data_IF_199780492482
#
_entry.id   IF_199780492482
#
_cell.length_a   1.000
_cell.length_b   1.000
_cell.length_c   1.000
_cell.angle_alpha   90.00
_cell.angle_beta   90.00
_cell.angle_gamma   90.00
#
_symmetry.space_group_name_H-M   'P 1'
#
loop_
_entity.id
_entity.type
_entity.pdbx_description
1 polymer ?
#
# COMPACT_ATOMS: atom_id res chain seq x y z
N UNK A 1 8.36 -10.18 14.25
CA UNK A 1 8.21 -9.36 13.14
C UNK A 1 6.76 -10.08 12.62
N UNK A 2 6.37 -10.87 12.32
CA UNK A 2 5.91 -11.73 11.49
C UNK A 2 4.36 -11.85 12.39
N UNK A 3 4.22 -12.07 13.91
CA UNK A 3 3.49 -11.91 14.98
C UNK A 3 2.96 -10.33 14.71
N UNK A 4 3.78 -9.52 15.04
CA UNK A 4 3.61 -8.07 15.24
C UNK A 4 2.75 -7.45 13.80
N UNK A 5 3.22 -8.10 12.88
CA UNK A 5 2.62 -7.96 11.92
C UNK A 5 0.62 -8.47 11.62
N UNK A 6 0.90 -9.85 12.11
CA UNK A 6 -0.41 -10.47 12.21
C UNK A 6 -1.43 -9.54 13.26
N UNK A 7 -0.87 -9.35 14.48
CA UNK A 7 -1.64 -8.03 15.36
C UNK A 7 -2.24 -6.96 14.77
N UNK A 8 -0.95 -6.38 13.64
CA UNK A 8 -1.64 -4.91 13.32
C UNK A 8 -2.44 -5.11 12.01
N UNK A 9 -2.42 -6.33 10.90
CA UNK A 9 -3.65 -6.59 10.37
C UNK A 9 -4.73 -7.19 10.82
N UNK A 10 -4.77 -7.62 11.54
CA UNK A 10 -6.19 -7.99 12.93
C UNK A 10 -6.88 -6.54 13.23
N UNK A 11 -6.36 -5.71 13.33
CA UNK A 11 -6.95 -4.21 13.84
C UNK A 11 -7.96 -3.51 13.18
N UNK A 12 -9.04 -3.80 13.39
CA UNK A 12 -10.26 -3.33 12.22
C UNK A 12 -10.37 -1.76 12.03
N UNK A 13 -10.35 -1.19 10.76
CA UNK A 13 -10.20 0.17 10.55
C UNK A 13 -11.13 1.02 11.56
N UNK A 14 -10.85 1.94 12.14
CA UNK A 14 -11.37 2.81 12.95
C UNK A 14 -13.00 3.48 11.85
N UNK A 15 -14.23 3.14 13.02
CA UNK A 15 -15.41 4.04 12.54
C UNK A 15 -15.18 5.21 11.35
N UNK A 16 -15.52 5.22 10.71
CA UNK A 16 -15.57 6.28 9.47
C UNK A 16 -14.59 6.47 8.71
N UNK A 17 -13.18 5.39 8.90
CA UNK A 17 -12.52 5.76 7.93
C UNK A 17 -11.93 4.65 7.17
N UNK A 18 -12.02 4.81 5.47
CA UNK A 18 -12.35 3.44 4.83
C UNK A 18 -10.36 3.34 4.11
N UNK A 19 -9.63 4.42 4.32
CA UNK A 19 -8.10 4.89 3.63
C UNK A 19 -7.40 5.87 4.39
N UNK A 20 -6.34 5.76 4.38
CA UNK A 20 -5.40 6.53 5.20
C UNK A 20 -4.40 6.18 6.28
N UNK A 21 -3.86 7.48 6.37
CA UNK A 21 -2.93 6.97 7.87
C UNK A 21 -4.01 6.74 8.84
N UNK A 22 -3.26 6.04 9.45
CA UNK A 22 -4.46 5.66 11.40
C UNK A 22 -3.96 7.04 12.17
N UNK A 23 -4.66 7.85 12.14
CA UNK A 23 -4.87 9.16 13.01
C UNK A 23 -4.93 10.28 11.64
N UNK A 24 -5.42 10.03 10.81
CA UNK A 24 -6.47 11.41 9.52
C UNK A 24 -4.82 12.01 8.74
N UNK A 25 -5.04 11.89 7.85
CA UNK A 25 -4.24 12.30 6.31
C UNK A 25 -3.94 11.55 4.98
N UNK A 26 -3.36 11.82 4.27
CA UNK A 26 -2.99 10.68 3.10
C UNK A 26 -2.13 9.31 3.83
N UNK A 27 -2.78 8.47 2.67
CA UNK A 27 -2.18 7.08 3.00
C UNK A 27 -0.80 7.61 2.33
N UNK A 28 -0.17 6.69 3.37
CA UNK A 28 2.05 6.54 3.31
C UNK A 28 1.92 5.34 2.39
N UNK A 29 2.76 5.01 1.04
CA UNK A 29 3.44 4.07 0.90
C UNK A 29 4.35 4.47 -0.22
N UNK A 30 5.31 3.77 -0.33
CA UNK A 30 6.29 3.55 -1.32
C UNK A 30 5.93 3.98 -2.95
N UNK A 31 4.95 3.59 -3.02
CA UNK A 31 4.13 3.48 -4.06
C UNK A 31 3.84 5.28 -4.77
N UNK A 32 3.86 6.13 -4.07
CA UNK A 32 3.67 7.12 -3.89
C UNK A 32 5.11 8.37 -4.00
N UNK A 33 5.09 9.46 -4.37
CA UNK A 33 6.03 10.41 -4.30
C UNK A 33 5.96 10.47 -3.38
N UNK A 34 7.46 10.74 -2.45
CA UNK A 34 7.30 11.21 -0.95
C UNK A 34 6.89 10.14 -0.05
N UNK A 35 6.49 8.94 -0.51
CA UNK A 35 5.99 8.15 0.21
C UNK A 35 4.15 8.57 0.58
N UNK A 36 3.77 9.29 0.22
CA UNK A 36 2.74 10.24 0.84
C UNK A 36 1.34 10.06 -0.60
N UNK A 37 0.56 9.69 -0.34
CA UNK A 37 -0.32 9.98 -1.56
C UNK A 37 -0.92 11.21 -1.87
N UNK A 38 -0.89 11.40 -2.85
CA UNK A 38 -1.55 12.76 -3.52
C UNK A 38 -2.64 13.39 -2.93
N UNK A 39 -3.50 12.29 -3.02
CA UNK A 39 -5.02 12.56 -2.57
C UNK A 39 -5.53 11.49 -1.43
N UNK A 40 -6.72 12.32 -0.83
CA UNK A 40 -7.14 11.33 0.18
C UNK A 40 -8.31 10.37 -0.46
N UNK A 41 -7.82 9.72 -0.46
CA UNK A 41 -8.89 8.21 -1.17
C UNK A 41 -9.74 7.79 -0.23
N UNK A 42 -11.31 8.25 -0.26
CA UNK A 42 -12.35 7.62 0.31
C UNK A 42 -12.77 6.68 0.30
N UNK A 43 -12.53 5.33 -1.04
CA UNK A 43 -12.64 4.47 -1.39
C UNK A 43 -11.65 3.61 -2.38
N UNK A 44 -11.57 2.05 -2.03
CA UNK A 44 -11.21 1.12 -2.81
C UNK A 44 -11.14 1.29 -4.54
N UNK A 45 -12.56 1.73 -4.72
CA UNK A 45 -12.78 2.23 -6.31
C UNK A 45 -11.91 3.53 -6.71
N UNK A 46 -12.03 4.17 -5.73
CA UNK A 46 -10.66 5.84 -6.08
C UNK A 46 -9.64 5.59 -6.53
N UNK A 47 -9.05 4.78 -5.56
CA UNK A 47 -7.57 4.43 -5.17
C UNK A 47 -7.19 3.64 -6.64
N UNK A 48 -8.23 2.67 -7.15
CA UNK A 48 -8.15 1.89 -8.32
C UNK A 48 -8.00 2.65 -9.47
N UNK A 49 -9.11 3.62 -9.35
CA UNK A 49 -9.01 4.57 -10.66
C UNK A 49 -7.91 5.63 -10.48
N UNK A 50 -7.35 5.92 -9.45
CA UNK A 50 -5.93 6.66 -9.69
C UNK A 50 -4.92 5.73 -10.35
N UNK A 51 -5.36 4.81 -9.46
CA UNK A 51 -3.84 3.68 -9.80
C UNK A 51 -4.24 3.27 -11.55
N UNK A 52 -4.60 3.08 -12.12
CA UNK A 52 -5.20 2.52 -13.44
C UNK A 52 -5.13 3.92 -14.57
N UNK A 53 -5.54 4.97 -14.26
CA UNK A 53 -5.42 5.96 -14.80
C UNK A 53 -3.61 6.57 -14.88
N UNK A 54 -2.85 6.50 -14.02
CA UNK A 54 -1.36 6.02 -14.21
C UNK A 54 -0.66 5.22 -14.81
N UNK A 55 -1.56 3.85 -15.38
CA UNK A 55 -1.40 2.56 -16.66
C UNK A 55 -1.29 3.72 -17.79
N UNK A 56 -2.26 4.43 -17.94
CA UNK A 56 -2.33 4.95 -19.46
C UNK A 56 -1.55 5.58 -19.78
N UNK A 57 -0.56 6.36 -19.37
CA UNK A 57 0.96 6.84 -19.62
C UNK A 57 1.76 6.05 -20.16
N UNK A 58 1.52 4.84 -19.78
CA UNK A 58 2.04 3.42 -20.14
C UNK A 58 1.51 3.17 -21.97
N UNK A 59 3.01 3.62 -22.63
CA UNK A 59 3.22 3.38 -24.09
C UNK A 59 1.85 1.76 -24.67
N UNK A 60 0.71 1.77 -24.85
CA UNK A 60 -0.34 1.14 -25.32
C UNK A 60 0.18 -0.54 -25.28
N UNK A 61 1.38 -0.78 -26.18
CA UNK A 61 2.30 -1.76 -26.39
C UNK A 61 3.17 -2.49 -25.23
N UNK A 62 3.16 -1.72 -23.56
CA UNK A 62 3.93 -2.02 -23.04
C UNK A 62 3.38 -2.02 -21.72
N UNK A 63 1.79 -1.51 -22.10
CA UNK A 63 0.89 -1.41 -21.06
C UNK A 63 0.62 -2.44 -19.93
N UNK A 64 0.18 -2.61 -19.15
CA UNK A 64 0.54 -4.00 -18.35
C UNK A 64 -1.08 -4.18 -17.86
N UNK A 65 -1.94 -4.81 -17.16
CA UNK A 65 -3.20 -5.46 -17.25
C UNK A 65 -3.88 -4.49 -16.44
N UNK A 66 -5.20 -3.86 -16.05
CA UNK A 66 -5.56 -3.65 -15.21
C UNK A 66 -5.56 -3.91 -13.80
N UNK A 67 -5.63 -3.42 -13.01
CA UNK A 67 -5.55 -3.56 -11.58
C UNK A 67 -6.94 -3.57 -11.34
N UNK A 68 -7.30 -4.47 -10.21
CA UNK A 68 -8.21 -4.25 -9.55
C UNK A 68 -8.39 -5.38 -7.48
N UNK A 69 -8.77 -3.52 -6.92
CA UNK A 69 -9.07 -4.26 -5.24
C UNK A 69 -10.19 -4.53 -5.04
N UNK A 70 -11.01 -4.55 -5.83
CA UNK A 70 -12.54 -4.94 -5.25
C UNK A 70 -12.95 -6.49 -4.12
N UNK A 71 -11.88 -7.31 -4.17
CA UNK A 71 -11.68 -8.39 -3.47
C UNK A 71 -11.05 -7.95 -2.47
N UNK A 72 -9.61 -7.20 -2.34
CA UNK A 72 -8.98 -6.85 -1.27
C UNK A 72 -9.67 -6.81 -0.32
N UNK A 73 -9.05 -7.21 1.08
CA UNK A 73 -9.40 -6.72 2.24
C UNK A 73 -8.60 -5.20 2.86
N UNK A 74 -9.38 -4.09 3.43
CA UNK A 74 -9.14 -3.72 4.17
C UNK A 74 -8.07 -3.72 5.38
N UNK A 75 -6.80 -3.48 5.03
CA UNK A 75 -6.12 -3.91 6.09
C UNK A 75 -5.09 -2.63 7.06
N UNK A 76 -4.72 -2.55 8.34
CA UNK A 76 -4.00 -1.95 8.72
C UNK A 76 -2.67 -2.22 8.68
N UNK A 77 -1.20 -1.45 7.78
CA UNK A 77 -0.28 -2.38 7.22
C UNK A 77 1.09 -1.59 7.63
N UNK A 78 2.23 -1.74 8.10
CA UNK A 78 3.32 -0.74 8.13
C UNK A 78 3.66 -0.68 6.86
N UNK A 79 3.42 0.29 6.08
CA UNK A 79 3.85 0.99 4.77
C UNK A 79 5.22 1.00 4.28
N UNK A 80 6.09 1.40 5.60
CA UNK A 80 7.30 1.58 5.29
C UNK A 80 8.29 0.21 6.30
N UNK A 81 8.54 -1.06 5.24
CA UNK A 81 8.90 -2.47 6.15
C UNK A 81 10.37 -2.38 6.70
N UNK A 82 10.65 -1.66 7.33
CA UNK A 82 12.18 -1.22 7.54
C UNK A 82 12.71 -2.36 8.55
N UNK A 83 13.85 -2.53 8.73
CA UNK A 83 14.30 -3.49 10.21
C UNK A 83 14.25 -2.75 11.60
N UNK A 84 14.33 -1.22 11.06
CA UNK A 84 14.87 -0.37 12.37
C UNK A 84 13.05 0.18 12.90
N UNK A 85 12.03 -0.15 12.19
CA UNK A 85 10.68 0.11 13.04
C UNK A 85 10.25 -1.24 13.78
N UNK A 86 11.03 -2.37 13.80
CA UNK A 86 10.60 -3.42 14.92
C UNK A 86 11.73 -3.24 15.83
N UNK A 87 11.35 -3.31 16.96
CA UNK A 87 12.19 -3.69 18.30
C UNK A 87 11.64 -5.03 19.07
N UNK A 88 12.68 -5.56 20.27
CA UNK A 88 12.11 -6.70 20.88
C UNK A 88 11.83 -5.97 22.03
N UNK A 89 10.51 -5.96 22.60
CA UNK A 89 10.29 -6.00 24.48
C UNK A 89 11.58 -6.63 25.23
N UNK A 90 11.38 -6.13 26.30
CA UNK A 90 12.30 -6.65 28.02
C UNK A 90 11.27 -8.38 27.95
N UNK A 91 10.59 -9.02 27.20
CA UNK A 91 10.25 -10.42 27.22
C UNK A 91 9.98 -10.63 25.90
N UNK A 92 10.87 -10.38 24.92
CA UNK A 92 11.12 -11.11 23.59
C UNK A 92 10.43 -10.94 22.79
N UNK A 93 9.08 -10.16 22.92
CA UNK A 93 8.37 -9.87 21.96
C UNK A 93 8.26 -8.83 21.02
N UNK A 94 8.12 -9.41 19.84
CA UNK A 94 8.22 -8.19 18.49
C UNK A 94 7.10 -7.11 18.89
N UNK A 95 7.29 -5.69 18.61
CA UNK A 95 6.73 -4.32 18.79
C UNK A 95 7.32 -3.48 17.42
N UNK A 96 6.41 -3.08 16.97
CA UNK A 96 6.27 -1.90 15.98
C UNK A 96 6.21 -1.25 16.23
N UNK A 97 7.28 0.22 15.94
CA UNK A 97 6.88 1.77 16.41
C UNK A 97 6.63 2.73 14.75
N UNK A 98 7.03 3.67 15.22
CA UNK A 98 6.96 4.65 13.53
C UNK A 98 5.64 4.00 13.42
N UNK A 99 4.44 4.46 13.78
CA UNK A 99 3.21 4.60 13.36
C UNK A 99 2.64 5.62 12.02
N UNK A 100 3.40 6.64 12.12
CA UNK A 100 3.86 7.27 11.16
C UNK A 100 3.34 7.13 9.57
N UNK A 101 3.84 5.38 9.55
CA UNK A 101 3.99 4.98 8.33
C UNK A 101 2.88 3.45 8.19
N UNK A 102 2.13 3.54 9.42
CA UNK A 102 1.13 2.66 9.16
C UNK A 102 -0.26 3.01 8.52
N UNK A 103 -0.66 2.49 7.31
CA UNK A 103 -1.77 2.70 6.59
C UNK A 103 -3.09 1.70 6.76
N UNK A 104 -4.30 2.19 6.62
CA UNK A 104 -5.55 1.34 6.10
C UNK A 104 -5.29 1.53 4.69
N UNK A 105 -4.99 0.10 3.87
CA UNK A 105 -4.61 0.13 2.56
C UNK A 105 -5.45 -1.32 1.89
N UNK A 106 -5.61 -1.39 0.72
CA UNK A 106 -6.09 -3.10 0.47
C UNK A 106 -5.16 -4.02 -0.03
N UNK A 107 -5.00 -5.09 0.97
CA UNK A 107 -4.05 -6.15 1.12
C UNK A 107 -2.94 -5.99 0.10
N UNK A 108 -3.52 -5.73 -1.68
CA UNK A 108 -2.21 -5.33 -2.23
C UNK A 108 -1.39 -4.46 -2.42
N UNK A 109 -1.85 -3.83 -1.27
CA UNK A 109 -0.26 -2.76 -1.54
C UNK A 109 0.77 -3.22 0.07
N UNK A 110 0.18 -3.55 1.00
CA UNK A 110 0.67 -4.29 2.16
C UNK A 110 1.35 -5.77 1.30
N UNK A 111 0.67 -6.50 0.48
CA UNK A 111 1.46 -7.79 -0.32
C UNK A 111 2.63 -7.40 -1.16
N UNK A 112 2.36 -5.97 -1.49
CA UNK A 112 3.18 -5.14 -2.65
C UNK A 112 4.64 -4.85 -1.89
N UNK A 113 4.09 -4.06 -0.61
CA UNK A 113 5.41 -3.80 -0.17
C UNK A 113 6.33 -5.07 0.69
N UNK A 114 5.83 -6.16 0.96
CA UNK A 114 6.16 -7.32 1.94
C UNK A 114 7.59 -7.94 0.61
N UNK A 115 6.91 -7.80 -0.20
CA UNK A 115 7.20 -8.92 -1.72
C UNK A 115 8.49 -7.69 -2.44
N UNK A 116 8.61 -6.60 -1.75
CA UNK A 116 9.68 -5.29 -2.40
C UNK A 116 10.85 -5.57 -2.18
N UNK A 117 11.09 -6.11 -0.96
CA UNK A 117 12.82 -5.87 -0.18
C UNK A 117 12.54 -7.29 0.45
N UNK A 118 14.12 -7.74 0.73
CA UNK A 118 15.11 -8.96 0.97
C UNK A 118 14.30 -9.01 2.79
N UNK A 119 14.09 -8.04 3.58
CA UNK A 119 13.18 -8.14 5.13
C UNK A 119 11.99 -8.43 4.61
N UNK A 120 11.25 -7.65 4.00
CA UNK A 120 9.65 -8.05 3.73
C UNK A 120 10.11 -9.34 2.98
N UNK A 121 10.54 -9.86 2.20
CA UNK A 121 10.28 -11.28 1.59
C UNK A 121 10.81 -12.76 2.27
N UNK A 122 11.65 -11.94 3.55
CA UNK A 122 11.53 -13.11 5.43
C UNK A 122 10.32 -12.80 5.98
N UNK A 123 10.11 -11.80 6.23
CA UNK A 123 8.59 -11.57 6.92
C UNK A 123 7.84 -12.27 6.18
N UNK A 124 7.38 -12.34 4.52
CA UNK A 124 6.02 -12.99 4.80
C UNK A 124 6.44 -14.66 4.20
N UNK A 125 7.18 -15.19 4.43
CA UNK A 125 7.75 -16.75 4.90
C UNK A 125 6.63 -17.09 6.03
N UNK A 126 6.15 -16.61 6.92
CA UNK A 126 5.98 -16.75 8.03
C UNK A 126 4.66 -16.24 8.44
N UNK A 127 4.14 -15.30 6.85
CA UNK A 127 2.78 -14.80 7.05
C UNK A 127 2.06 -15.69 5.76
N UNK A 128 0.54 -16.05 6.10
CA UNK A 128 -0.08 -16.71 5.28
C UNK A 128 -0.53 -15.52 3.77
N UNK A 129 0.56 -14.80 3.83
CA UNK A 129 -0.07 -13.60 2.83
C UNK A 129 0.74 -14.03 1.41
N UNK A 130 -0.35 -14.04 0.23
CA UNK A 130 0.05 -14.62 -0.89
C UNK A 130 0.33 -13.19 -2.47
N UNK A 131 1.50 -13.51 -2.74
CA UNK A 131 2.11 -12.68 -3.60
C UNK A 131 0.38 -11.93 -4.06
N UNK A 132 0.01 -10.33 -4.08
CA UNK A 132 -1.06 -9.79 -5.22
C UNK A 132 -0.63 -9.98 -6.52
N UNK A 133 -2.28 -10.71 -7.27
CA UNK A 133 -1.91 -10.45 -8.66
C UNK A 133 -1.64 -9.27 -9.15
N UNK A 134 -1.79 -8.33 -8.40
CA UNK A 134 -1.94 -6.35 -9.18
C UNK A 134 -0.48 -6.56 -8.98
N UNK A 135 0.77 -7.38 -8.34
CA UNK A 135 1.73 -6.65 -8.03
C UNK A 135 2.44 -5.81 -8.93
N UNK A 136 2.46 -6.49 -10.09
CA UNK A 136 3.14 -6.13 -11.60
C UNK A 136 2.80 -4.80 -11.98
N UNK A 137 1.57 -4.68 -12.21
CA UNK A 137 0.80 -3.89 -12.35
C UNK A 137 0.94 -2.42 -11.35
N UNK A 138 0.84 -2.79 -10.47
CA UNK A 138 1.32 -1.89 -9.06
C UNK A 138 2.71 -1.31 -8.88
N UNK A 139 3.83 -1.88 -9.02
CA UNK A 139 4.97 -1.25 -9.56
C UNK A 139 5.19 -0.53 -11.13
N UNK A 140 4.63 -0.44 -11.93
CA UNK A 140 4.54 -0.13 -13.29
C UNK A 140 4.14 1.42 -12.83
N UNK A 141 2.48 1.38 -12.59
CA UNK A 141 1.58 2.25 -12.33
C UNK A 141 2.50 3.22 -10.74
N UNK A 142 3.76 2.63 -9.92
CA UNK A 142 3.90 3.65 -8.94
C UNK A 142 5.13 4.01 -9.34
N UNK A 143 6.08 3.62 -10.18
CA UNK A 143 6.96 4.32 -11.20
C UNK A 143 6.60 5.69 -12.12
N UNK A 144 5.17 5.45 -12.68
CA UNK A 144 4.46 6.17 -13.16
C UNK A 144 4.39 7.70 -12.62
N UNK A 145 3.74 6.90 -11.06
CA UNK A 145 2.88 7.95 -9.78
C UNK A 145 4.48 8.85 -8.77
N UNK A 146 5.78 8.06 -9.05
CA UNK A 146 6.70 9.05 -8.54
C UNK A 146 7.18 9.69 -9.40
N UNK A 147 7.14 9.42 -10.73
CA UNK A 147 7.56 10.59 -11.36
C UNK A 147 6.93 11.95 -11.85
N UNK A 148 5.74 11.37 -12.19
CA UNK A 148 4.50 12.67 -12.29
C UNK A 148 3.66 13.32 -11.10
N UNK A 149 3.58 12.68 -10.02
CA UNK A 149 2.92 13.39 -9.02
C UNK A 149 1.59 13.78 -9.47
N UNK A 150 0.36 13.59 -10.15
CA UNK A 150 0.37 14.95 -10.82
C UNK A 150 -1.42 14.37 -9.62
N UNK A 151 -1.86 15.48 -9.27
CA UNK A 151 -2.95 15.39 -8.58
C UNK A 151 -3.96 15.14 -9.25
N UNK A 152 -4.25 15.54 -10.43
CA UNK A 152 -5.29 15.27 -11.51
C UNK A 152 -4.84 13.47 -12.06
N UNK A 153 -4.33 13.01 -11.42
CA UNK A 153 -4.63 11.57 -12.32
C UNK A 153 -5.80 10.82 -11.85
N UNK A 154 -7.10 10.94 -12.63
CA UNK A 154 -8.30 10.77 -12.74
C UNK A 154 -9.44 12.06 -12.70
N UNK A 155 -9.32 12.92 -12.97
CA UNK A 155 -9.98 13.68 -12.62
C UNK A 155 -10.70 14.47 -14.50
N UNK A 156 -9.30 14.02 -15.39
CA UNK A 156 -9.95 13.87 -17.17
C UNK A 156 -11.37 13.64 -17.07
N UNK A 157 -12.38 13.96 -16.72
CA UNK A 157 -13.60 13.69 -17.99
C UNK A 157 -13.39 14.07 -18.87
N UNK A 158 -13.55 13.25 -19.79
CA UNK A 158 -13.95 13.50 -21.38
C UNK A 158 -13.16 14.57 -22.00
N UNK A 159 -12.57 14.12 -22.99
CA UNK A 159 -12.68 15.03 -24.81
C UNK A 159 -12.89 13.66 -25.07
#
# INVERSE_FOLDING_TARGET
>A
VADALRCLASVPAPAGLTLGLAGSGPARHRLFKDAKAPLLFTSKLALRNYMNKALEWIPARCRPAKMNFSDDKIISTQSDMDKSHFFLDENGKSCIIDFDAVALLPESFASHTMHSHLFGREAVKYLDWSRSPNAYSMARAGAVVIMNSSRTLGTLVSI
#
